data_IF_145864938121
#
_entry.id   IF_145864938121
#
_cell.length_a   1.000
_cell.length_b   1.000
_cell.length_c   1.000
_cell.angle_alpha   90.00
_cell.angle_beta   90.00
_cell.angle_gamma   90.00
#
_symmetry.space_group_name_H-M   'P 1'
#
loop_
_entity.id
_entity.type
_entity.pdbx_description
1 polymer ?
#
# COMPACT_ATOMS: atom_id res chain seq x y z
N UNK A 1 -2.62 -18.81 -11.42
CA UNK A 1 -2.58 -18.20 -12.39
C UNK A 1 -1.16 -17.29 -11.77
N UNK A 2 -1.07 -17.01 -10.47
CA UNK A 2 0.10 -16.24 -9.81
C UNK A 2 1.21 -17.19 -10.08
N UNK A 3 1.58 -18.29 -10.52
CA UNK A 3 2.92 -19.30 -10.21
C UNK A 3 2.61 -20.41 -8.77
N UNK A 4 1.90 -19.90 -7.98
CA UNK A 4 1.96 -20.90 -6.78
C UNK A 4 1.31 -22.24 -7.31
N UNK A 5 1.67 -23.43 -6.40
CA UNK A 5 1.49 -24.82 -7.62
C UNK A 5 -0.05 -24.94 -6.63
N UNK A 6 -0.49 -25.84 -7.39
CA UNK A 6 -1.98 -26.16 -7.18
C UNK A 6 -2.19 -26.63 -5.36
N UNK A 7 -1.33 -27.44 -4.96
CA UNK A 7 -1.85 -27.85 -3.71
C UNK A 7 -1.12 -26.56 -2.58
N UNK A 8 -0.59 -25.58 -2.74
CA UNK A 8 -0.07 -24.59 -2.04
C UNK A 8 -1.29 -23.51 -2.19
N UNK A 9 -1.62 -23.35 -3.37
CA UNK A 9 -2.89 -22.12 -3.33
C UNK A 9 -4.34 -23.30 -2.67
N UNK A 10 -4.01 -24.00 -2.74
CA UNK A 10 -5.29 -25.12 -1.98
C UNK A 10 -5.26 -24.99 -0.65
N UNK A 11 -3.93 -24.84 -0.17
CA UNK A 11 -3.77 -24.82 1.30
C UNK A 11 -3.65 -23.29 1.75
N UNK A 12 -3.48 -22.35 1.35
CA UNK A 12 -3.44 -20.93 1.37
C UNK A 12 -5.65 -21.04 1.44
N UNK A 13 -5.87 -21.33 0.51
CA UNK A 13 -7.10 -20.87 -0.03
C UNK A 13 -8.32 -21.72 1.20
N UNK A 14 -7.53 -22.85 1.73
CA UNK A 14 -8.02 -23.83 2.58
C UNK A 14 -8.33 -22.66 4.20
N UNK A 15 -7.41 -21.90 4.25
CA UNK A 15 -7.71 -20.74 5.41
C UNK A 15 -8.30 -19.43 5.03
N UNK A 16 -8.82 -19.20 3.81
CA UNK A 16 -9.67 -18.40 3.65
C UNK A 16 -11.45 -18.40 3.47
N UNK A 17 -11.91 -17.35 3.94
CA UNK A 17 -13.57 -17.63 3.46
C UNK A 17 -13.98 -16.59 3.28
N UNK A 18 -15.14 -16.54 1.95
CA UNK A 18 -15.70 -15.56 1.64
C UNK A 18 -16.87 -14.85 1.92
N UNK A 19 -16.97 -13.47 2.62
CA UNK A 19 -18.25 -12.78 3.09
C UNK A 19 -18.42 -11.94 2.18
N UNK A 20 -19.16 -11.59 2.33
CA UNK A 20 -20.52 -10.32 1.52
C UNK A 20 -20.30 -8.86 2.41
N UNK A 21 -19.69 -7.45 1.89
CA UNK A 21 -19.93 -6.22 2.73
C UNK A 21 -20.79 -5.12 2.53
N UNK A 22 -21.67 -4.68 3.03
CA UNK A 22 -22.46 -3.80 2.82
C UNK A 22 -21.62 -2.26 2.52
N UNK A 23 -20.40 -2.45 2.80
CA UNK A 23 -19.34 -1.09 2.41
C UNK A 23 -18.69 -1.93 1.16
N UNK A 24 -17.26 -0.79 1.60
CA UNK A 24 -16.20 -1.34 0.36
C UNK A 24 -15.77 -2.70 0.81
N UNK A 25 -15.83 -3.38 1.71
CA UNK A 25 -15.38 -4.72 2.33
C UNK A 25 -13.77 -4.39 2.73
N UNK A 26 -13.21 -4.54 3.51
CA UNK A 26 -11.90 -4.68 3.97
C UNK A 26 -11.53 -6.47 4.60
N UNK A 27 -10.62 -6.97 4.29
CA UNK A 27 -9.46 -7.77 4.51
C UNK A 27 -9.88 -8.43 5.96
N UNK A 28 -10.28 -9.18 6.42
CA UNK A 28 -10.16 -9.69 8.07
C UNK A 28 -9.33 -10.40 8.18
N UNK A 29 -8.12 -10.34 8.73
CA UNK A 29 -7.05 -11.71 8.90
C UNK A 29 -7.54 -12.21 10.14
N UNK A 30 -7.02 -13.74 10.04
CA UNK A 30 -6.92 -14.35 11.01
C UNK A 30 -6.01 -13.92 12.13
N UNK A 31 -6.32 -14.29 13.61
CA UNK A 31 -5.40 -13.57 14.86
C UNK A 31 -4.64 -14.69 14.89
N UNK A 32 -4.84 -16.10 14.73
CA UNK A 32 -4.97 -17.43 15.90
C UNK A 32 -4.66 -18.63 14.34
N UNK A 33 -3.74 -19.58 14.61
CA UNK A 33 -3.44 -20.96 13.29
C UNK A 33 -4.90 -21.89 13.95
N UNK A 34 -5.77 -21.78 12.90
CA UNK A 34 -7.11 -22.64 13.22
C UNK A 34 -8.13 -21.99 12.51
N UNK A 35 -8.06 -20.30 12.99
CA UNK A 35 -8.85 -19.44 12.02
C UNK A 35 -9.08 -19.27 10.55
N UNK A 36 -9.66 -18.86 10.32
CA UNK A 36 -9.65 -18.27 8.53
C UNK A 36 -9.43 -16.54 8.70
N UNK A 37 -9.56 -16.13 7.35
CA UNK A 37 -9.19 -14.81 6.79
C UNK A 37 -10.19 -14.99 6.05
N UNK A 38 -11.04 -13.67 6.58
CA UNK A 38 -12.37 -13.34 5.98
C UNK A 38 -12.02 -12.40 4.51
N UNK A 39 -12.11 -12.59 3.33
CA UNK A 39 -12.03 -11.78 2.23
C UNK A 39 -13.83 -11.68 2.26
N UNK A 40 -13.72 -9.69 2.41
CA UNK A 40 -14.53 -9.01 2.57
C UNK A 40 -14.82 -8.47 1.38
N UNK A 41 -16.20 -8.69 0.42
CA UNK A 41 -15.81 -7.73 -0.59
C UNK A 41 -17.65 -7.19 -1.45
N UNK A 42 -17.70 -6.09 -1.84
CA UNK A 42 -18.94 -6.03 -2.03
C UNK A 42 -19.89 -6.79 -3.27
N UNK A 43 -20.93 -7.78 -3.19
CA UNK A 43 -21.63 -7.93 -4.31
C UNK A 43 -22.94 -7.75 -4.87
N UNK A 44 -23.10 -7.07 -5.70
CA UNK A 44 -24.12 -5.79 -5.82
C UNK A 44 -25.30 -6.86 -6.18
N UNK A 45 -26.76 -6.21 -6.38
CA UNK A 45 -27.85 -7.48 -6.47
C UNK A 45 -27.55 -8.07 -7.75
N UNK A 46 -27.04 -7.19 -9.14
CA UNK A 46 -26.44 -7.99 -10.47
C UNK A 46 -25.12 -8.73 -10.30
N UNK A 47 -24.45 -8.87 -9.46
CA UNK A 47 -23.47 -9.64 -9.27
C UNK A 47 -22.13 -8.57 -8.50
N UNK A 48 -20.98 -8.53 -9.31
CA UNK A 48 -19.76 -7.96 -8.81
C UNK A 48 -19.17 -7.24 -10.09
N UNK A 49 -19.39 -5.95 -10.38
CA UNK A 49 -18.48 -5.46 -11.00
C UNK A 49 -17.18 -5.43 -11.65
N UNK A 50 -16.59 -4.79 -12.30
CA UNK A 50 -15.52 -4.42 -12.50
C UNK A 50 -14.44 -3.81 -10.85
N UNK A 51 -15.33 -2.92 -10.55
CA UNK A 51 -14.34 -2.19 -9.68
C UNK A 51 -14.60 -3.37 -8.67
N UNK A 52 -15.34 -3.59 -8.16
CA UNK A 52 -15.75 -4.62 -6.84
C UNK A 52 -14.85 -6.00 -6.99
N UNK A 53 -14.50 -6.28 -8.10
CA UNK A 53 -13.51 -7.19 -8.80
C UNK A 53 -12.24 -7.02 -8.50
N UNK A 54 -11.95 -5.68 -8.57
CA UNK A 54 -10.30 -5.31 -8.54
C UNK A 54 -10.00 -5.18 -7.06
N UNK A 55 -11.26 -4.52 -6.58
CA UNK A 55 -10.67 -4.20 -4.87
C UNK A 55 -10.85 -5.84 -4.20
N UNK A 56 -11.65 -6.39 -4.54
CA UNK A 56 -11.75 -8.09 -3.95
C UNK A 56 -10.53 -8.95 -4.14
N UNK A 57 -9.97 -8.64 -5.27
CA UNK A 57 -8.33 -9.23 -5.77
C UNK A 57 -7.51 -8.55 -4.74
N UNK A 58 -7.18 -6.85 -4.60
CA UNK A 58 -6.55 -6.08 -3.39
C UNK A 58 -6.85 -7.04 -2.25
N UNK A 59 -8.34 -7.30 -1.79
CA UNK A 59 -8.94 -7.83 -0.18
C UNK A 59 -8.30 -9.35 -0.14
N UNK A 60 -7.92 -9.96 -1.36
CA UNK A 60 -7.50 -11.33 -1.59
C UNK A 60 -6.11 -10.97 -1.33
N UNK A 61 -5.01 -10.54 -1.78
CA UNK A 61 -3.82 -10.37 -1.91
C UNK A 61 -3.42 -9.96 -0.03
N UNK A 62 -4.05 -9.59 0.50
CA UNK A 62 -4.20 -9.43 2.30
C UNK A 62 -4.23 -10.41 2.82
N UNK A 63 -5.29 -11.39 2.38
CA UNK A 63 -5.86 -12.64 3.17
C UNK A 63 -4.55 -13.92 2.81
N UNK A 64 -4.35 -13.57 1.14
CA UNK A 64 -3.07 -14.23 1.16
C UNK A 64 -2.17 -14.24 1.87
N UNK A 65 -1.37 -13.06 1.94
CA UNK A 65 -0.23 -12.37 2.73
C UNK A 65 -0.20 -12.98 4.02
N UNK A 66 -1.85 -12.70 4.58
CA UNK A 66 -1.97 -12.67 6.46
C UNK A 66 -1.96 -14.34 6.75
N UNK A 67 -1.91 -14.79 5.92
CA UNK A 67 -1.89 -16.57 5.83
C UNK A 67 -0.65 -17.34 5.81
N UNK A 68 -0.18 -16.77 4.93
CA UNK A 68 1.58 -17.06 4.99
C UNK A 68 2.25 -16.48 5.88
N UNK A 69 2.21 -15.19 6.55
CA UNK A 69 3.35 -14.78 7.47
C UNK A 69 2.41 -15.14 8.92
N UNK A 70 1.05 -15.63 8.79
CA UNK A 70 0.47 -16.56 10.13
C UNK A 70 1.00 -18.01 10.29
N UNK A 71 0.67 -18.70 9.22
CA UNK A 71 0.72 -20.03 9.24
C UNK A 71 2.21 -20.67 8.66
N UNK A 72 2.89 -19.63 7.79
CA UNK A 72 3.93 -20.21 6.87
C UNK A 72 5.52 -19.58 7.67
N UNK A 73 5.39 -18.70 8.79
CA UNK A 73 6.12 -18.37 9.35
C UNK A 73 7.05 -19.26 10.40
N UNK A 74 8.19 -19.48 10.56
CA UNK A 74 9.14 -19.99 11.23
C UNK A 74 8.75 -20.00 12.85
N UNK A 75 8.94 -18.91 13.74
CA UNK A 75 8.41 -18.87 14.69
C UNK A 75 6.89 -17.64 14.94
N UNK A 76 5.91 -18.68 15.72
CA UNK A 76 4.30 -17.99 16.04
C UNK A 76 4.77 -16.34 16.55
N UNK A 77 5.68 -16.30 17.42
CA UNK A 77 5.66 -14.95 17.62
C UNK A 77 6.14 -14.01 16.85
N UNK A 78 6.66 -14.04 15.75
CA UNK A 78 6.94 -13.27 14.75
C UNK A 78 5.82 -13.53 14.00
N UNK A 79 4.69 -13.78 14.01
CA UNK A 79 3.78 -13.85 12.76
C UNK A 79 3.18 -12.23 12.37
N UNK A 80 2.88 -12.01 11.12
CA UNK A 80 2.78 -10.91 10.38
C UNK A 80 4.16 -10.30 10.00
N UNK A 81 3.34 -9.36 9.20
CA UNK A 81 4.25 -8.10 8.84
C UNK A 81 5.02 -7.14 9.44
N UNK A 82 5.81 -6.14 9.03
CA UNK A 82 6.35 -5.63 10.05
C UNK A 82 5.48 -4.49 10.30
N UNK A 83 4.70 -3.87 9.27
CA UNK A 83 3.52 -2.84 9.92
C UNK A 83 2.54 -3.38 8.41
N UNK A 84 1.42 -2.16 7.91
CA UNK A 84 0.69 -2.20 7.21
C UNK A 84 0.94 -1.90 5.96
N UNK A 85 2.06 -0.71 6.01
CA UNK A 85 2.51 -0.78 4.32
C UNK A 85 3.01 -1.94 3.63
N UNK A 86 3.62 -2.75 4.20
CA UNK A 86 4.23 -3.80 3.79
C UNK A 86 2.68 -5.35 3.15
N UNK A 87 1.83 -5.29 4.14
CA UNK A 87 0.63 -6.10 3.64
C UNK A 87 -0.25 -4.95 2.36
N UNK A 88 -0.51 -4.11 2.34
CA UNK A 88 -0.65 -3.17 1.19
C UNK A 88 0.41 -3.39 0.02
N UNK A 89 1.74 -3.40 -0.32
CA UNK A 89 2.43 -3.93 -1.13
C UNK A 89 1.81 -5.11 -1.83
N UNK A 90 1.74 -6.18 -1.00
CA UNK A 90 1.03 -7.70 -1.57
C UNK A 90 0.16 -7.33 -2.24
N UNK A 91 -0.89 -7.04 -1.47
CA UNK A 91 -2.39 -6.58 -1.98
C UNK A 91 -2.55 -5.63 -3.38
N UNK A 92 -1.65 -4.97 -3.49
CA UNK A 92 -1.27 -3.85 -4.79
C UNK A 92 -0.87 -4.86 -5.66
N UNK A 93 0.05 -5.85 -5.26
CA UNK A 93 0.81 -6.66 -6.23
C UNK A 93 -0.40 -7.77 -7.07
N UNK A 94 -1.39 -7.71 -6.34
CA UNK A 94 -2.28 -8.75 -6.29
C UNK A 94 -3.30 -8.03 -7.45
N UNK A 95 -3.69 -6.78 -6.92
CA UNK A 95 -4.80 -5.90 -7.56
C UNK A 95 -4.17 -5.63 -9.14
N UNK A 96 -2.71 -5.18 -8.96
CA UNK A 96 -2.11 -5.33 -10.17
C UNK A 96 -2.21 -6.76 -11.13
N UNK A 97 -2.34 -7.54 -10.92
CA UNK A 97 -2.82 -8.68 -11.44
C UNK A 97 -3.94 -8.80 -11.83
N UNK A 98 -5.10 -8.21 -11.37
CA UNK A 98 -6.11 -8.73 -11.60
C UNK A 98 -7.13 -9.10 -12.79
N UNK A 99 -6.30 -8.46 -14.17
CA UNK A 99 -6.94 -8.73 -15.40
C UNK A 99 -6.07 -9.96 -15.62
N UNK A 100 -4.84 -10.26 -15.62
CA UNK A 100 -4.14 -11.16 -15.54
C UNK A 100 -4.93 -12.62 -15.35
N UNK A 101 -5.58 -12.68 -13.94
CA UNK A 101 -6.68 -13.26 -13.44
C UNK A 101 -7.72 -13.66 -14.03
N UNK A 102 -8.18 -12.51 -15.10
CA UNK A 102 -9.34 -12.91 -15.80
C UNK A 102 -8.70 -13.49 -16.99
N UNK A 103 -7.57 -13.64 -17.34
CA UNK A 103 -6.90 -14.33 -19.03
C UNK A 103 -6.90 -12.83 -19.39
N UNK A 104 -6.94 -11.95 -19.52
CA UNK A 104 -7.23 -10.54 -20.44
C UNK A 104 -5.97 -9.57 -20.05
N UNK A 105 -4.91 -9.89 -21.26
CA UNK A 105 -3.62 -9.12 -21.35
C UNK A 105 -3.60 -7.30 -21.78
N UNK A 106 -3.06 -7.21 -20.84
CA UNK A 106 -2.52 -5.60 -21.23
C UNK A 106 -1.36 -5.36 -21.73
N UNK A 107 -1.47 -4.82 -23.08
CA UNK A 107 -0.43 -5.01 -24.44
C UNK A 107 0.15 -3.57 -24.66
N UNK A 108 -0.36 -2.18 -23.98
CA UNK A 108 0.20 -0.78 -24.30
C UNK A 108 1.86 -1.67 -23.55
N UNK A 109 2.54 -0.68 -24.72
CA UNK A 109 3.91 -0.61 -24.61
C UNK A 109 4.28 0.34 -23.38
N UNK A 110 3.51 1.10 -23.22
CA UNK A 110 3.57 2.43 -22.10
C UNK A 110 3.16 2.09 -20.88
N UNK A 111 2.48 0.87 -20.37
CA UNK A 111 1.70 0.47 -19.34
C UNK A 111 3.01 1.02 -18.27
N UNK A 112 4.26 0.28 -18.59
CA UNK A 112 5.01 0.29 -17.43
C UNK A 112 5.30 1.75 -16.90
N UNK A 113 5.63 2.66 -18.08
CA UNK A 113 6.27 3.57 -17.68
C UNK A 113 4.97 4.38 -17.22
N UNK A 114 3.79 4.70 -17.74
CA UNK A 114 3.00 5.43 -16.96
C UNK A 114 2.35 5.00 -15.62
N UNK A 115 2.73 3.66 -15.13
CA UNK A 115 2.60 3.32 -13.63
C UNK A 115 3.56 3.89 -12.83
N UNK A 116 4.84 3.89 -13.60
CA UNK A 116 6.00 4.67 -12.73
C UNK A 116 5.44 5.97 -12.54
N UNK A 117 5.07 6.91 -13.44
CA UNK A 117 4.79 8.17 -13.21
C UNK A 117 3.29 8.36 -12.54
N UNK A 118 2.46 7.48 -12.37
CA UNK A 118 1.35 7.97 -11.53
C UNK A 118 1.91 7.07 -10.25
N UNK A 119 2.79 5.92 -10.23
CA UNK A 119 3.41 5.92 -8.46
C UNK A 119 4.24 7.05 -7.98
N UNK A 120 4.77 7.88 -8.88
CA UNK A 120 5.68 9.14 -8.79
C UNK A 120 4.71 10.31 -8.17
N UNK A 121 3.81 10.61 -9.03
CA UNK A 121 2.74 11.85 -8.57
C UNK A 121 2.23 11.33 -7.67
N UNK A 122 1.58 10.01 -7.04
CA UNK A 122 0.97 9.53 -5.93
C UNK A 122 1.47 9.77 -4.66
N UNK A 123 2.89 8.94 -4.72
CA UNK A 123 3.94 9.22 -4.09
C UNK A 123 4.27 10.54 -3.66
N UNK A 124 4.52 11.48 -4.32
CA UNK A 124 4.64 12.98 -4.20
C UNK A 124 3.95 13.60 -3.71
N UNK A 125 2.16 13.50 -4.43
CA UNK A 125 0.94 14.03 -3.24
C UNK A 125 1.20 13.67 -2.11
N UNK A 126 0.97 12.44 -2.02
CA UNK A 126 1.02 12.04 -0.42
C UNK A 126 2.07 12.29 0.94
N UNK A 127 3.43 12.27 0.53
CA UNK A 127 4.27 12.84 0.98
C UNK A 127 3.82 13.93 1.41
N UNK A 128 4.06 15.33 1.01
CA UNK A 128 2.96 16.14 1.47
C UNK A 128 2.35 16.74 2.71
N UNK A 129 0.96 15.44 2.22
CA UNK A 129 0.01 15.94 3.13
C UNK A 129 0.51 14.90 4.40
N UNK A 130 1.72 13.83 4.41
CA UNK A 130 2.39 13.46 5.48
C UNK A 130 3.02 14.51 6.28
N UNK A 131 3.65 15.04 5.65
CA UNK A 131 4.01 15.62 6.85
C UNK A 131 3.44 16.95 7.25
N UNK A 132 2.11 17.29 6.41
CA UNK A 132 1.36 18.03 7.41
C UNK A 132 0.87 17.51 8.60
N UNK A 133 0.38 15.66 8.49
CA UNK A 133 0.04 15.41 9.36
C UNK A 133 1.17 15.49 10.50
N UNK A 134 2.54 14.66 10.38
CA UNK A 134 4.09 14.59 11.21
C UNK A 134 3.45 16.30 12.28
N UNK A 135 3.87 17.52 11.07
CA UNK A 135 4.25 18.79 11.97
C UNK A 135 2.58 19.46 12.39
N UNK A 136 1.46 18.86 12.54
CA UNK A 136 -0.31 18.95 13.21
C UNK A 136 0.21 18.07 14.27
N UNK A 137 0.33 17.26 14.34
CA UNK A 137 0.32 16.32 15.60
C UNK A 137 1.52 16.80 16.29
N UNK A 138 2.68 17.53 15.91
CA UNK A 138 3.87 17.86 16.77
C UNK A 138 3.35 19.35 17.75
N UNK A 139 2.69 19.58 16.70
CA UNK A 139 2.21 20.77 17.57
C UNK A 139 1.13 20.94 18.32
N UNK A 140 0.48 19.89 18.35
CA UNK A 140 -1.09 19.75 19.53
C UNK A 140 -0.11 18.47 20.63
N UNK A 141 1.16 18.07 20.50
CA UNK A 141 2.15 17.96 21.64
C UNK A 141 2.08 18.99 22.69
N UNK A 142 2.88 20.19 21.62
CA UNK A 142 3.37 21.43 22.61
C UNK A 142 1.88 22.14 22.92
N UNK A 143 0.66 22.07 22.52
CA UNK A 143 -0.85 22.89 22.60
C UNK A 143 -1.57 22.14 23.49
N UNK A 144 -1.12 21.34 24.57
CA UNK A 144 -2.43 20.31 25.18
C UNK A 144 -3.76 20.92 25.62
N UNK A 145 -4.02 22.40 25.08
CA UNK A 145 -5.26 23.21 25.77
C UNK A 145 -5.57 23.90 24.27
N UNK A 146 -5.11 22.97 22.91
CA UNK A 146 -5.86 23.64 21.89
C UNK A 146 -7.08 23.71 21.64
N UNK A 147 -7.79 24.84 20.85
CA UNK A 147 -9.31 24.84 20.79
C UNK A 147 -9.42 23.99 19.38
N UNK A 148 -10.82 23.81 18.92
CA UNK A 148 -11.05 23.25 17.38
C UNK A 148 -10.54 24.30 16.56
N UNK A 149 -10.79 25.81 16.77
CA UNK A 149 -10.40 26.62 16.00
C UNK A 149 -8.80 26.97 15.54
N UNK A 150 -8.04 26.77 16.71
CA UNK A 150 -6.59 26.95 16.51
C UNK A 150 -6.47 25.63 15.66
N UNK A 151 -6.69 24.42 16.24
CA UNK A 151 -6.39 23.27 15.45
C UNK A 151 -6.64 23.53 13.68
N UNK A 152 -7.75 24.12 13.69
CA UNK A 152 -7.91 24.29 11.85
C UNK A 152 -7.12 24.98 11.24
N UNK A 153 -6.78 26.09 12.09
CA UNK A 153 -5.58 27.39 11.54
C UNK A 153 -4.65 26.98 11.41
N UNK A 154 -4.03 26.30 12.60
CA UNK A 154 -2.72 25.64 12.71
C UNK A 154 -2.92 24.39 11.48
N UNK A 155 -3.68 23.22 11.13
CA UNK A 155 -3.75 22.60 9.95
C UNK A 155 -3.39 23.49 8.37
N UNK A 156 -4.24 24.57 8.04
CA UNK A 156 -4.46 25.24 6.86
C UNK A 156 -2.77 26.24 6.87
N UNK A 157 -2.39 26.28 7.82
CA UNK A 157 -1.51 27.43 7.76
C UNK A 157 -0.11 26.29 7.20
N UNK A 158 0.21 25.15 8.31
CA UNK A 158 0.81 24.14 8.22
C UNK A 158 1.10 23.39 6.39
N UNK A 159 -0.44 23.26 6.17
CA UNK A 159 -0.50 23.14 4.79
C UNK A 159 -0.14 23.56 3.41
N UNK A 160 -0.03 25.37 4.03
CA UNK A 160 0.46 26.50 2.88
C UNK A 160 2.31 26.12 3.39
N UNK A 161 3.04 26.18 4.12
CA UNK A 161 3.92 25.74 4.80
C UNK A 161 4.63 25.15 4.00
N UNK A 162 4.20 23.57 4.28
CA UNK A 162 4.54 22.39 3.61
C UNK A 162 4.67 22.52 1.47
N UNK A 163 3.08 23.23 1.29
CA UNK A 163 2.94 23.85 0.05
C UNK A 163 4.05 24.52 -0.34
N UNK A 164 4.39 25.41 0.02
CA UNK A 164 5.51 26.54 -0.59
C UNK A 164 6.23 25.91 -0.39
N UNK A 165 7.39 25.27 0.40
CA UNK A 165 8.29 25.06 0.96
C UNK A 165 8.50 24.00 -0.56
N UNK A 166 7.64 22.67 -0.80
CA UNK A 166 8.16 21.72 -1.07
C UNK A 166 7.40 21.53 -2.69
N UNK A 167 6.02 22.16 -3.41
CA UNK A 167 5.27 22.60 -4.28
C UNK A 167 5.12 23.36 -4.69
N UNK A 168 5.54 24.58 -4.55
CA UNK A 168 4.78 25.86 -5.65
C UNK A 168 5.38 26.10 -6.46
N UNK A 169 7.14 26.02 -6.22
CA UNK A 169 8.17 25.92 -7.27
C UNK A 169 7.77 25.39 -8.41
N UNK A 170 7.30 23.84 -8.23
CA UNK A 170 7.08 23.68 -9.19
C UNK A 170 5.81 23.38 -9.96
N UNK A 171 4.50 23.49 -9.58
CA UNK A 171 3.23 23.69 -9.59
C UNK A 171 2.80 25.23 -10.07
N UNK A 172 3.84 26.49 -9.37
CA UNK A 172 3.91 27.75 -9.85
C UNK A 172 2.60 28.49 -9.14
N UNK A 173 1.75 27.52 -7.86
CA UNK A 173 1.25 28.11 -7.03
C UNK A 173 1.51 28.56 -5.60
N UNK A 174 1.39 29.51 -5.05
CA UNK A 174 1.80 29.65 -3.73
C UNK A 174 0.50 29.65 -2.45
N UNK A 175 0.49 29.36 -1.35
CA UNK A 175 -0.29 29.56 -0.51
C UNK A 175 -1.69 28.80 -0.97
N UNK A 176 -1.34 27.48 -0.92
CA UNK A 176 -2.52 26.28 -1.30
C UNK A 176 -2.47 25.57 -0.37
N UNK A 177 -3.97 25.55 0.31
CA UNK A 177 -4.46 24.66 1.27
C UNK A 177 -4.48 23.18 1.05
N UNK A 178 -4.51 22.90 0.06
CA UNK A 178 -4.85 21.26 -0.67
C UNK A 178 -4.39 20.09 0.15
N UNK A 179 -3.54 20.15 0.69
CA UNK A 179 -2.49 19.19 1.40
C UNK A 179 -3.48 18.71 3.16
N UNK A 180 -4.82 20.05 3.04
CA UNK A 180 -5.00 19.84 4.56
C UNK A 180 -6.48 19.18 4.44
N UNK A 181 -6.69 18.52 3.05
CA UNK A 181 -7.82 17.99 2.63
C UNK A 181 -8.08 16.68 3.30
N UNK A 182 -7.02 15.91 3.52
CA UNK A 182 -7.46 14.54 4.74
C UNK A 182 -7.48 14.90 6.05
N UNK A 183 -8.86 14.66 6.50
CA UNK A 183 -9.75 14.65 8.07
C UNK A 183 -8.79 12.75 8.55
N UNK A 184 -8.55 12.27 7.90
CA UNK A 184 -7.36 10.92 8.45
C UNK A 184 -6.90 11.51 9.28
N UNK A 185 -5.91 12.46 8.69
CA UNK A 185 -4.82 13.05 10.31
C UNK A 185 -5.09 13.34 11.28
N UNK A 186 -6.67 13.37 11.63
CA UNK A 186 -6.87 13.68 13.17
C UNK A 186 -7.52 12.83 13.31
N UNK A 187 -8.51 12.19 12.79
CA UNK A 187 -8.87 10.99 13.43
C UNK A 187 -8.41 9.67 13.48
N UNK A 188 -7.03 9.39 13.14
CA UNK A 188 -6.08 8.39 13.25
C UNK A 188 -4.43 8.84 13.61
N UNK A 189 -3.88 9.13 14.22
CA UNK A 189 -2.73 9.83 14.70
C UNK A 189 -1.53 9.24 13.78
N UNK A 190 -0.87 10.28 13.03
CA UNK A 190 0.35 9.45 12.39
C UNK A 190 0.05 8.79 11.61
N UNK A 191 -1.40 8.17 10.95
CA UNK A 191 -1.93 7.62 9.47
C UNK A 191 -1.33 7.65 8.50
N UNK A 192 -1.30 9.00 8.32
CA UNK A 192 -1.01 9.18 6.63
C UNK A 192 0.58 9.01 6.36
N UNK A 193 1.22 9.56 7.49
CA UNK A 193 2.52 8.71 6.94
C UNK A 193 3.31 7.51 6.71
N UNK A 194 2.41 6.42 7.11
CA UNK A 194 2.31 4.89 6.56
C UNK A 194 2.26 4.98 5.00
N UNK A 195 1.83 5.58 4.26
CA UNK A 195 1.15 5.99 3.10
C UNK A 195 2.71 6.11 2.12
N UNK A 196 3.44 7.32 2.05
CA UNK A 196 4.66 7.12 1.56
C UNK A 196 5.28 6.02 1.52
N UNK A 197 5.39 5.57 2.63
CA UNK A 197 6.33 4.61 2.38
C UNK A 197 5.94 3.27 2.66
N UNK A 198 4.51 3.06 2.07
CA UNK A 198 4.42 2.01 1.59
C UNK A 198 3.75 1.53 -0.21
N UNK A 199 3.85 3.28 -0.48
CA UNK A 199 4.22 3.20 -1.97
C UNK A 199 6.15 2.87 -2.55
N UNK A 200 6.92 3.39 -1.34
CA UNK A 200 8.20 2.85 -1.81
C UNK A 200 8.72 1.35 -1.91
N UNK A 201 7.74 1.26 -0.49
CA UNK A 201 7.93 -0.44 -0.39
C UNK A 201 7.29 -1.23 -1.80
N UNK A 202 6.08 -0.68 -2.24
CA UNK A 202 5.61 -1.76 -3.28
C UNK A 202 5.93 -1.29 -4.47
N UNK A 203 6.40 -0.21 -4.83
CA UNK A 203 7.48 -0.04 -5.82
C UNK A 203 8.52 -0.90 -5.64
N UNK A 204 9.60 -0.73 -4.98
CA UNK A 204 10.63 -1.93 -4.80
C UNK A 204 10.63 -2.83 -4.71
N UNK A 205 9.20 -3.67 -3.94
CA UNK A 205 8.54 -4.66 -4.44
C UNK A 205 8.62 -5.28 -5.79
N UNK A 206 7.57 -4.54 -6.19
CA UNK A 206 7.73 -5.14 -7.99
C UNK A 206 8.36 -4.70 -8.25
N UNK A 207 9.68 -4.06 -8.89
CA UNK A 207 10.60 -3.95 -9.64
C UNK A 207 11.55 -5.33 -9.27
N UNK A 208 11.26 -6.01 -7.97
CA UNK A 208 12.46 -7.02 -7.60
C UNK A 208 11.42 -8.25 -8.05
N UNK A 209 10.23 -8.23 -8.07
CA UNK A 209 9.38 -9.38 -8.67
C UNK A 209 9.45 -9.49 -10.02
N UNK A 210 10.07 -8.74 -10.86
CA UNK A 210 9.57 -8.94 -12.21
C UNK A 210 10.75 -9.93 -12.58
N UNK A 211 10.31 -10.52 -13.55
CA UNK A 211 11.36 -11.61 -14.23
C UNK A 211 11.51 -13.18 -13.28
N UNK A 212 10.59 -12.54 -12.04
CA UNK A 212 10.94 -13.92 -11.13
C UNK A 212 9.31 -14.64 -10.97
N UNK A 213 9.59 -15.91 -10.45
CA UNK A 213 8.43 -16.59 -10.17
C UNK A 213 7.63 -15.68 -8.77
N UNK A 214 6.30 -15.11 -8.71
CA UNK A 214 6.03 -14.83 -7.71
C UNK A 214 5.24 -15.42 -5.93
N UNK A 215 4.88 -16.15 -6.76
CA UNK A 215 4.83 -17.35 -5.54
C UNK A 215 6.19 -17.76 -5.02
N UNK A 216 7.26 -18.15 -5.23
CA UNK A 216 7.91 -18.59 -4.57
C UNK A 216 8.71 -17.55 -3.81
N UNK A 217 8.57 -15.87 -4.81
CA UNK A 217 9.35 -15.04 -4.08
C UNK A 217 7.99 -14.70 -2.52
N UNK A 218 7.22 -14.41 -3.05
CA UNK A 218 5.58 -14.33 -2.44
C UNK A 218 6.03 -15.38 -0.67
N UNK A 219 6.19 -16.72 -1.29
CA UNK A 219 6.59 -17.37 0.17
C UNK A 219 8.20 -16.71 0.80
N UNK A 220 9.16 -16.73 0.22
CA UNK A 220 10.12 -16.68 0.87
C UNK A 220 10.28 -15.07 1.40
N UNK A 221 9.22 -13.79 0.64
CA UNK A 221 9.71 -13.08 1.79
C UNK A 221 8.42 -12.69 2.60
N UNK A 222 7.75 -13.36 2.65
CA UNK A 222 6.51 -12.78 3.84
C UNK A 222 6.43 -14.03 4.78
N UNK A 223 6.77 -15.08 4.91
CA UNK A 223 7.19 -16.56 5.50
C UNK A 223 8.71 -15.50 6.94
N UNK A 224 8.75 -14.53 6.40
CA UNK A 224 9.91 -13.99 7.24
C UNK A 224 9.87 -13.87 8.94
N UNK A 225 8.38 -13.02 8.96
CA UNK A 225 7.54 -12.57 10.18
C UNK A 225 8.05 -11.05 10.02
N UNK A 226 7.39 -11.07 11.33
CA UNK A 226 7.60 -9.86 11.92
C UNK A 226 8.50 -8.87 12.25
N UNK A 227 9.56 -8.75 11.15
CA UNK A 227 10.92 -7.79 11.65
C UNK A 227 10.73 -6.84 11.43
N UNK A 228 12.00 -5.88 11.99
CA UNK A 228 11.64 -4.21 11.60
C UNK A 228 12.27 -3.94 10.02
N UNK A 229 11.51 -2.87 9.39
CA UNK A 229 11.27 -2.49 8.72
C UNK A 229 12.15 -3.06 7.41
N UNK A 230 13.68 -2.06 8.12
CA UNK A 230 14.94 -2.14 7.15
C UNK A 230 15.55 -3.59 6.76
N UNK A 231 15.50 -4.57 8.27
CA UNK A 231 16.06 -5.77 8.29
C UNK A 231 14.35 -6.62 7.36
N UNK A 232 13.64 -6.31 6.65
CA UNK A 232 12.92 -7.21 6.41
C UNK A 232 12.72 -6.91 4.84
N UNK A 233 13.36 -5.35 4.38
CA UNK A 233 13.37 -5.24 3.43
C UNK A 233 15.16 -6.05 2.47
N UNK A 234 15.98 -5.52 3.23
CA UNK A 234 17.13 -6.33 2.98
C UNK A 234 17.17 -7.64 2.74
N UNK A 235 16.45 -8.36 3.45
CA UNK A 235 15.77 -10.11 3.74
C UNK A 235 15.29 -10.29 1.87
N UNK A 236 14.26 -9.19 1.94
CA UNK A 236 13.56 -9.59 0.76
C UNK A 236 13.89 -9.04 -0.75
N UNK A 237 14.54 -8.11 -0.84
CA UNK A 237 14.86 -7.27 -2.17
C UNK A 237 16.74 -7.02 -1.98
N UNK A 238 17.22 -7.13 -0.92
CA UNK A 238 18.78 -7.22 -1.02
C UNK A 238 19.29 -5.66 -0.56
N UNK A 239 17.92 -4.92 -0.39
CA UNK A 239 18.41 -3.65 0.29
C UNK A 239 17.82 -2.84 1.00
N UNK A 240 17.56 -1.91 2.16
CA UNK A 240 16.60 -1.31 2.64
C UNK A 240 15.81 -0.34 1.51
N UNK A 241 14.82 -0.19 2.63
CA UNK A 241 13.78 1.05 1.99
C UNK A 241 14.06 2.27 1.23
N UNK A 242 14.00 2.35 0.14
CA UNK A 242 14.69 3.28 -0.59
C UNK A 242 13.77 4.35 -1.91
N UNK A 243 13.89 5.40 -2.26
CA UNK A 243 13.07 6.22 -3.15
C UNK A 243 13.54 5.75 -4.81
N UNK A 244 15.24 5.87 -4.41
CA UNK A 244 15.74 5.27 -5.81
C UNK A 244 15.09 4.56 -7.08
N UNK A 245 14.45 3.30 -6.75
CA UNK A 245 13.97 2.19 -7.65
C UNK A 245 13.07 3.20 -8.45
N UNK A 246 11.82 3.87 -7.68
CA UNK A 246 11.27 4.79 -8.02
C UNK A 246 11.76 5.91 -9.33
N UNK A 247 12.46 6.74 -8.51
CA UNK A 247 12.99 7.71 -9.54
C UNK A 247 13.90 7.33 -10.17
N UNK A 248 14.79 6.16 -10.78
CA UNK A 248 15.32 5.50 -11.93
C UNK A 248 14.19 5.59 -12.93
N UNK A 249 12.91 4.46 -12.45
CA UNK A 249 12.00 3.88 -13.27
C UNK A 249 11.46 5.38 -13.80
N UNK A 250 10.96 6.47 -13.24
CA UNK A 250 10.65 7.99 -13.44
C UNK A 250 11.54 8.13 -14.57
N UNK A 251 12.39 8.41 -14.12
CA UNK A 251 13.27 8.71 -15.47
C UNK A 251 13.18 8.26 -16.73
N UNK A 252 13.59 6.71 -16.75
CA UNK A 252 12.87 5.96 -17.72
C UNK A 252 12.30 6.60 -18.45
N UNK A 253 10.57 6.58 -17.85
CA UNK A 253 9.53 6.79 -18.35
C UNK A 253 9.96 8.20 -19.23
N UNK A 254 9.95 9.03 -18.75
CA UNK A 254 10.24 10.53 -19.22
C UNK A 254 10.88 10.34 -20.51
N UNK A 255 11.82 9.45 -20.49
CA UNK A 255 12.52 9.21 -21.78
C UNK A 255 11.99 8.81 -22.85
N UNK A 256 10.38 8.13 -22.49
CA UNK A 256 9.41 7.32 -23.58
C UNK A 256 8.01 8.01 -23.23
N UNK A 257 7.81 8.38 -22.75
CA UNK A 257 6.57 8.95 -22.57
C UNK A 257 6.14 10.63 -22.90
N UNK A 258 7.29 11.35 -23.73
CA UNK A 258 7.07 12.54 -24.24
C UNK A 258 6.40 12.90 -24.98
#
# INVERSE_FOLDING_TARGET
KLGFTADKAKEIASHITVDPARGSGHAWGAQMKGDKAHLRTRVGKDGMDYKGYNIAVHELGHNVEQTISLYMVDNYLMAGVPNTAFTEAFAFTFQKHDLDLLGIKDNDPNKEHLAALDNFWMSYEIMGVSLVDMKVWKWLYEHPDATPAQLKETVISTAKEVWNKYYADVLGIKDCPILAIYSHMIDNPLYLSNYPVGHLIDFQLDGWLKGKNFADEAMRIYSTGRLIPQQWMKNAVGSGISINPLIEATDAALKVVK
#
